data_IF_881664060864
#
_entry.id   IF_881664060864
#
_cell.length_a   1.000
_cell.length_b   1.000
_cell.length_c   1.000
_cell.angle_alpha   90.00
_cell.angle_beta   90.00
_cell.angle_gamma   90.00
#
_symmetry.space_group_name_H-M   'P 1'
#
loop_
_entity.id
_entity.type
_entity.pdbx_description
1 polymer ?
#
# COMPACT_ATOMS: atom_id res chain seq x y z
N UNK A 1 4.67 -1.60 -20.73
CA UNK A 1 4.71 -1.34 -19.58
C UNK A 1 3.51 -1.17 -18.72
N UNK A 2 2.96 -2.28 -17.72
CA UNK A 2 1.45 -2.29 -17.47
C UNK A 2 1.66 -1.05 -15.98
N UNK A 3 0.38 -0.72 -15.99
CA UNK A 3 -0.08 0.32 -14.89
C UNK A 3 -0.75 -0.71 -14.01
N UNK A 4 -0.73 -1.12 -12.50
CA UNK A 4 -1.64 -1.62 -11.84
C UNK A 4 -2.34 -0.36 -11.12
N UNK A 5 -3.72 -0.25 -10.92
CA UNK A 5 -4.82 0.60 -9.88
C UNK A 5 -4.89 -0.13 -8.70
N UNK A 6 -4.31 0.65 -7.90
CA UNK A 6 -4.99 0.12 -6.41
C UNK A 6 -5.78 1.00 -5.56
N UNK A 7 -6.95 0.36 -5.03
CA UNK A 7 -7.66 1.47 -3.94
C UNK A 7 -7.06 0.99 -2.42
N UNK A 8 -6.35 2.45 -2.04
CA UNK A 8 -6.11 2.27 -0.73
C UNK A 8 -7.12 2.98 0.24
N UNK A 9 -7.89 1.79 1.45
CA UNK A 9 -8.65 2.44 1.97
C UNK A 9 -7.79 2.90 3.26
N UNK A 10 -8.21 3.85 3.93
CA UNK A 10 -7.71 4.05 5.68
C UNK A 10 -8.82 3.49 6.96
N UNK A 11 -7.61 2.95 7.64
CA UNK A 11 -9.00 2.72 9.01
C UNK A 11 -9.30 3.79 9.84
N UNK A 12 -10.02 4.40 9.24
CA UNK A 12 -10.21 5.66 9.88
C UNK A 12 -11.75 6.19 9.66
N UNK A 13 -12.26 6.80 10.75
CA UNK A 13 -13.56 7.24 10.63
C UNK A 13 -14.42 8.20 9.21
N UNK A 14 -13.25 9.20 8.85
CA UNK A 14 -13.58 10.03 7.56
C UNK A 14 -14.35 9.03 6.46
N UNK A 15 -13.82 7.81 6.28
CA UNK A 15 -13.80 6.99 5.13
C UNK A 15 -13.12 7.19 3.84
N UNK A 16 -11.78 7.64 3.94
CA UNK A 16 -11.17 8.19 3.26
C UNK A 16 -10.31 7.19 1.92
N UNK A 17 -10.51 7.80 0.86
CA UNK A 17 -9.93 6.57 0.04
C UNK A 17 -9.14 6.79 -1.00
N UNK A 18 -7.99 6.63 -1.16
CA UNK A 18 -7.08 7.10 -2.82
C UNK A 18 -6.74 5.85 -3.87
N UNK A 19 -7.22 6.15 -5.00
CA UNK A 19 -6.68 5.31 -5.83
C UNK A 19 -5.27 6.18 -6.57
N UNK A 20 -4.88 4.63 -6.51
CA UNK A 20 -3.11 4.97 -6.62
C UNK A 20 -2.10 4.31 -8.03
N UNK A 21 -2.09 4.68 -8.54
CA UNK A 21 -1.32 4.08 -10.24
C UNK A 21 0.24 3.73 -9.20
N UNK A 22 0.71 2.39 -10.28
CA UNK A 22 1.85 1.95 -9.74
C UNK A 22 2.36 1.07 -11.08
N UNK A 23 3.52 1.01 -11.24
CA UNK A 23 4.37 0.78 -12.73
C UNK A 23 4.38 -0.71 -12.12
N UNK A 24 4.46 -1.61 -13.10
CA UNK A 24 4.44 -3.06 -12.81
C UNK A 24 6.12 -3.11 -12.46
N UNK A 25 7.05 -2.30 -13.28
CA UNK A 25 8.27 -2.85 -12.01
C UNK A 25 8.93 -1.67 -11.11
N UNK A 26 8.03 -0.70 -10.38
CA UNK A 26 8.10 -0.48 -9.08
C UNK A 26 7.88 -1.69 -7.49
N UNK A 27 8.97 -1.09 -6.85
CA UNK A 27 8.99 -1.81 -5.53
C UNK A 27 8.08 -1.52 -4.58
N UNK A 28 7.53 -2.54 -3.72
CA UNK A 28 6.29 -2.11 -2.70
C UNK A 28 7.10 -1.33 -2.16
N UNK A 29 8.36 -1.02 -1.53
CA UNK A 29 9.06 0.54 -0.81
C UNK A 29 8.69 1.42 -1.95
N UNK A 30 8.82 1.91 -2.77
CA UNK A 30 7.54 2.88 -3.67
C UNK A 30 6.50 2.90 -3.91
N UNK A 31 5.61 1.73 -3.45
CA UNK A 31 4.19 1.55 -3.33
C UNK A 31 3.82 2.64 -1.80
N UNK A 32 4.45 1.84 -0.75
CA UNK A 32 4.43 2.55 0.42
C UNK A 32 4.48 3.85 0.21
N UNK A 33 5.98 4.77 -0.24
CA UNK A 33 6.34 5.82 -0.30
C UNK A 33 4.73 6.94 -1.35
N UNK A 34 4.07 6.21 -2.26
CA UNK A 34 2.97 6.39 -2.88
C UNK A 34 1.58 6.78 -1.94
N UNK A 35 1.96 5.99 -1.25
CA UNK A 35 0.67 5.78 0.15
C UNK A 35 0.62 7.21 0.94
N UNK A 36 2.03 7.45 1.78
CA UNK A 36 2.59 8.03 2.94
C UNK A 36 1.94 9.84 1.87
N UNK A 37 2.61 9.84 0.65
CA UNK A 37 2.27 11.28 -0.27
C UNK A 37 0.77 11.38 -0.41
N UNK A 38 0.18 10.13 -0.96
CA UNK A 38 -1.47 10.55 -1.05
C UNK A 38 -2.47 11.24 -0.29
N UNK A 39 -1.68 10.19 1.38
CA UNK A 39 -2.68 11.08 2.43
C UNK A 39 -1.83 11.75 3.37
N UNK A 40 -0.82 12.18 2.95
CA UNK A 40 0.16 12.91 3.93
C UNK A 40 0.83 13.17 5.01
N UNK A 41 0.93 11.62 5.18
CA UNK A 41 1.82 10.53 7.01
C UNK A 41 3.27 11.52 6.47
N UNK A 42 3.42 11.36 7.70
CA UNK A 42 4.50 12.18 8.24
C UNK A 42 5.49 11.02 9.23
N UNK A 43 6.61 10.25 9.02
CA UNK A 43 7.33 9.90 9.77
C UNK A 43 8.36 8.82 9.14
N UNK A 44 9.28 8.07 9.90
CA UNK A 44 9.64 7.24 9.00
C UNK A 44 9.49 5.42 9.49
N UNK A 45 7.86 5.42 10.35
CA UNK A 45 7.98 4.74 10.88
C UNK A 45 7.84 3.21 9.86
N UNK A 46 8.36 1.74 10.81
CA UNK A 46 8.66 0.57 10.30
C UNK A 46 7.21 0.11 9.40
N UNK A 47 7.10 -0.20 8.20
CA UNK A 47 5.56 -0.82 7.53
C UNK A 47 6.16 -2.48 6.70
N UNK A 48 5.31 -2.51 6.85
CA UNK A 48 5.34 -4.04 5.89
C UNK A 48 3.41 -3.99 5.00
N UNK A 49 3.67 -4.84 4.02
CA UNK A 49 2.24 -5.09 3.66
C UNK A 49 1.77 -6.89 4.18
N UNK A 50 0.55 -7.30 3.66
CA UNK A 50 -0.24 -8.64 3.87
C UNK A 50 -0.45 -8.94 2.73
N UNK A 51 -1.19 -9.63 2.40
CA UNK A 51 -1.69 -10.43 1.41
C UNK A 51 -2.56 -11.04 2.03
N UNK A 52 -3.83 -10.79 2.03
CA UNK A 52 -5.00 -11.30 2.19
C UNK A 52 -5.86 -12.26 1.55
N UNK A 53 -6.61 -13.06 2.16
CA UNK A 53 -7.92 -14.42 1.55
C UNK A 53 -8.83 -13.29 1.46
N UNK A 54 -9.62 -14.28 0.65
CA UNK A 54 -11.36 -13.71 0.77
C UNK A 54 -11.80 -13.26 1.78
N UNK A 55 -11.73 -13.84 2.63
CA UNK A 55 -12.44 -12.95 3.77
C UNK A 55 -11.51 -11.81 4.88
N UNK A 56 -10.98 -11.38 3.66
CA UNK A 56 -10.16 -10.12 4.28
C UNK A 56 -9.27 -10.79 5.84
N UNK A 57 -8.27 -11.85 5.71
CA UNK A 57 -7.96 -12.94 6.76
C UNK A 57 -6.48 -12.17 6.58
N UNK A 58 -5.35 -11.60 7.84
CA UNK A 58 -4.02 -11.32 7.47
C UNK A 58 -4.02 -13.04 7.06
N UNK A 59 -2.93 -13.01 5.50
CA UNK A 59 -2.48 -13.66 5.19
C UNK A 59 -0.45 -13.49 5.35
N UNK A 60 0.29 -14.00 4.31
CA UNK A 60 1.61 -14.26 4.22
C UNK A 60 1.88 -12.32 4.25
N UNK A 61 3.31 -11.86 5.20
CA UNK A 61 3.79 -10.99 5.06
C UNK A 61 4.83 -10.91 3.82
N UNK A 62 4.41 -9.33 3.78
CA UNK A 62 5.64 -9.12 2.21
C UNK A 62 6.50 -7.89 2.96
N UNK A 63 7.81 -7.74 3.09
CA UNK A 63 8.43 -6.66 3.72
C UNK A 63 8.79 -6.23 2.42
N UNK A 64 8.70 -3.96 3.11
CA UNK A 64 9.34 -3.43 2.10
C UNK A 64 10.60 -3.34 1.72
N UNK A 65 11.42 -4.19 2.32
CA UNK A 65 12.92 -4.41 2.12
C UNK A 65 13.00 -5.25 0.83
N UNK A 66 11.76 -6.40 0.97
CA UNK A 66 12.56 -7.89 0.15
C UNK A 66 11.63 -7.19 -1.47
N UNK A 67 12.34 -6.53 -2.50
CA UNK A 67 12.34 -6.54 -3.87
C UNK A 67 12.75 -5.12 -4.56
#
# INVERSE_FOLDING_TARGET
MRIYRFRVLIDDPSEAFRDIEIGSDQTFLEFHQAIKEAFGFKGDEMACFYVSDEEWSKGPEVPLADM
#
